data_IF_159336588897
#
_entry.id   IF_159336588897
#
_cell.length_a   1.000
_cell.length_b   1.000
_cell.length_c   1.000
_cell.angle_alpha   90.00
_cell.angle_beta   90.00
_cell.angle_gamma   90.00
#
_symmetry.space_group_name_H-M   'P 1'
#
loop_
_entity.id
_entity.type
_entity.pdbx_description
1 polymer ?
#
# COMPACT_ATOMS: atom_id res chain seq x y z
N UNK A 1 0.73 32.83 -3.95
CA UNK A 1 0.99 31.47 -3.77
C UNK A 1 0.48 30.82 -4.95
N UNK A 2 1.26 29.79 -5.72
CA UNK A 2 0.75 29.06 -6.72
C UNK A 2 -0.42 27.65 -5.75
N UNK A 3 -1.47 28.00 -6.34
CA UNK A 3 -2.28 27.13 -5.92
C UNK A 3 -2.24 25.53 -6.57
N UNK A 4 -2.15 24.26 -5.77
CA UNK A 4 -2.06 23.35 -6.76
C UNK A 4 -3.22 22.33 -6.68
N UNK A 5 -4.21 21.78 -7.55
CA UNK A 5 -5.53 20.99 -7.72
C UNK A 5 -4.64 19.57 -7.18
N UNK A 6 -5.05 18.90 -6.53
CA UNK A 6 -5.30 17.44 -6.21
C UNK A 6 -6.45 16.99 -6.16
N UNK A 7 -5.94 15.49 -6.68
CA UNK A 7 -7.59 14.42 -6.54
C UNK A 7 -6.74 12.92 -5.99
N UNK A 8 -7.30 12.87 -5.10
CA UNK A 8 -7.06 11.83 -4.20
C UNK A 8 -8.48 10.27 -4.26
N UNK A 9 -7.61 9.27 -4.83
CA UNK A 9 -7.98 8.04 -4.61
C UNK A 9 -8.04 6.98 -3.55
N UNK A 10 -9.09 6.35 -3.19
CA UNK A 10 -8.88 5.54 -2.18
C UNK A 10 -9.86 4.83 -1.29
N UNK A 11 -10.34 4.33 -0.32
CA UNK A 11 -11.09 4.20 0.68
C UNK A 11 -10.93 3.92 2.02
N UNK A 12 -9.88 3.63 2.46
CA UNK A 12 -9.43 3.42 3.65
C UNK A 12 -8.76 4.37 4.51
N UNK A 13 -8.98 4.66 5.73
CA UNK A 13 -8.61 5.67 6.46
C UNK A 13 -7.25 6.47 6.63
N UNK A 14 -6.01 5.53 5.67
CA UNK A 14 -4.71 6.09 5.19
C UNK A 14 -5.77 7.17 4.40
N UNK A 15 -6.27 7.00 3.58
CA UNK A 15 -6.83 7.79 2.39
C UNK A 15 -7.74 9.07 2.99
N UNK A 16 -8.05 9.05 3.74
CA UNK A 16 -8.77 10.04 5.02
C UNK A 16 -7.52 11.00 5.63
N UNK A 17 -6.63 10.55 5.88
CA UNK A 17 -5.72 11.02 6.59
C UNK A 17 -4.83 12.03 5.28
N UNK A 18 -4.92 11.38 4.67
CA UNK A 18 -4.05 12.00 3.23
C UNK A 18 -5.34 13.64 2.85
N UNK A 19 -6.45 13.42 2.75
CA UNK A 19 -7.42 14.30 2.54
C UNK A 19 -7.30 15.20 3.33
N UNK A 20 -7.28 15.10 4.99
CA UNK A 20 -7.14 15.71 6.43
C UNK A 20 -5.92 16.19 5.67
N UNK A 21 -4.85 16.04 5.65
CA UNK A 21 -3.41 16.38 5.17
C UNK A 21 -3.37 17.50 4.51
N UNK A 22 -4.10 17.47 3.08
CA UNK A 22 -4.14 18.63 1.94
C UNK A 22 -5.22 19.54 2.43
N UNK A 23 -6.02 19.18 2.80
CA UNK A 23 -7.13 20.00 3.89
C UNK A 23 -6.55 21.29 4.31
N UNK A 24 -5.14 20.92 5.26
CA UNK A 24 -4.48 21.79 6.37
C UNK A 24 -3.80 22.39 5.54
N UNK A 25 -3.13 22.22 4.56
CA UNK A 25 -2.41 23.33 3.43
C UNK A 25 -2.56 24.06 2.61
N UNK A 26 -2.81 25.61 3.12
CA UNK A 26 -3.88 26.84 2.29
C UNK A 26 -3.20 26.73 0.56
N UNK A 27 -2.45 26.48 0.13
CA UNK A 27 -2.36 26.68 -1.35
C UNK A 27 -2.76 24.70 -1.77
N UNK A 28 -3.00 24.00 -1.14
CA UNK A 28 -3.55 22.46 -1.63
C UNK A 28 -5.35 23.14 -1.92
N UNK A 29 -5.32 22.74 -2.75
CA UNK A 29 -6.55 22.81 -3.55
C UNK A 29 -7.49 21.51 -3.83
N UNK A 30 -8.25 20.81 -2.65
CA UNK A 30 -8.45 19.23 -3.14
C UNK A 30 -9.70 19.24 -4.09
N UNK A 31 -9.81 18.63 -5.30
CA UNK A 31 -10.99 18.74 -6.25
C UNK A 31 -11.94 17.82 -6.11
N UNK A 32 -11.63 17.04 -5.43
CA UNK A 32 -12.27 15.27 -4.30
C UNK A 32 -11.74 14.45 -4.59
N UNK A 33 -12.48 13.26 -4.06
CA UNK A 33 -12.08 12.02 -4.09
C UNK A 33 -12.60 10.97 -5.02
N UNK A 34 -12.09 9.91 -5.26
CA UNK A 34 -12.59 8.66 -5.98
C UNK A 34 -12.89 7.61 -5.09
N UNK A 35 -13.75 6.82 -5.02
CA UNK A 35 -13.81 5.95 -4.16
C UNK A 35 -13.43 4.74 -5.17
N UNK A 36 -13.10 3.38 -4.08
CA UNK A 36 -12.45 1.95 -5.04
C UNK A 36 -13.60 1.65 -4.44
N UNK A 37 -13.81 1.77 -3.28
CA UNK A 37 -14.74 0.13 -2.44
C UNK A 37 -15.25 1.27 -1.64
N UNK A 38 -16.77 1.61 -1.43
CA UNK A 38 -17.75 1.97 -1.13
C UNK A 38 -17.72 1.12 0.87
N UNK A 39 -17.49 0.13 1.22
CA UNK A 39 -17.08 -0.67 2.12
C UNK A 39 -16.12 -1.64 2.16
N UNK A 40 -15.06 -1.09 2.56
CA UNK A 40 -13.44 -1.44 2.48
C UNK A 40 -13.72 -2.63 3.77
N UNK A 41 -12.57 -3.72 3.51
CA UNK A 41 -12.49 -4.27 5.02
C UNK A 41 -11.23 -3.28 5.66
N UNK A 42 -11.65 -2.74 6.12
CA UNK A 42 -10.58 -2.10 7.38
C UNK A 42 -9.61 -2.75 7.94
N UNK A 43 -7.91 -2.50 8.17
CA UNK A 43 -7.30 -3.04 8.54
C UNK A 43 -6.10 -1.93 8.95
N UNK A 44 -6.04 -0.63 8.65
CA UNK A 44 -5.23 0.03 8.96
C UNK A 44 -5.05 0.22 10.23
N UNK A 45 -3.97 1.26 10.66
CA UNK A 45 -3.55 1.35 11.97
C UNK A 45 -4.10 2.40 12.75
N UNK A 46 -5.23 3.18 12.33
CA UNK A 46 -6.07 4.45 12.48
C UNK A 46 -7.28 3.81 12.90
N UNK A 47 -7.10 3.07 14.03
CA UNK A 47 -8.64 2.70 14.42
C UNK A 47 -9.98 3.82 14.65
N UNK A 48 -9.79 4.69 15.24
CA UNK A 48 -10.43 5.65 14.84
C UNK A 48 -10.76 7.17 13.55
N UNK A 49 -10.04 6.39 12.97
CA UNK A 49 -10.33 7.23 11.65
C UNK A 49 -11.71 6.41 10.66
N UNK A 50 -12.20 7.41 9.99
CA UNK A 50 -13.25 6.74 9.18
C UNK A 50 -12.81 6.88 7.90
N UNK A 51 -13.32 5.39 7.39
CA UNK A 51 -13.10 5.67 5.74
C UNK A 51 -13.50 6.46 5.04
N UNK A 52 -12.70 6.63 3.91
CA UNK A 52 -12.75 8.40 3.11
C UNK A 52 -14.52 8.15 2.22
N UNK A 53 -14.94 6.73 2.25
CA UNK A 53 -16.60 7.36 1.68
C UNK A 53 -17.36 8.02 2.58
N UNK A 54 -17.65 7.25 3.76
CA UNK A 54 -17.95 8.02 5.09
C UNK A 54 -17.37 9.24 5.21
N UNK A 55 -15.93 9.75 5.72
CA UNK A 55 -16.08 11.13 5.72
C UNK A 55 -15.76 12.02 4.55
N UNK A 56 -15.98 11.48 3.48
CA UNK A 56 -16.28 12.49 2.44
C UNK A 56 -17.58 12.96 2.75
N UNK A 57 -18.59 12.25 2.87
CA UNK A 57 -19.93 12.41 3.12
C UNK A 57 -20.33 13.10 4.09
N UNK A 58 -19.44 12.98 5.36
CA UNK A 58 -20.22 13.56 6.45
C UNK A 58 -19.11 15.27 6.16
N UNK A 59 -18.42 15.36 5.24
CA UNK A 59 -17.73 16.60 5.17
C UNK A 59 -18.30 17.44 3.68
N UNK A 60 -18.87 16.72 3.57
CA UNK A 60 -19.64 17.38 2.22
C UNK A 60 -18.48 17.50 0.77
N UNK A 61 -17.28 16.66 0.74
CA UNK A 61 -16.32 16.76 -0.10
C UNK A 61 -16.99 16.06 -0.85
N UNK A 62 -16.60 16.37 -2.47
CA UNK A 62 -16.93 16.05 -3.54
C UNK A 62 -16.49 14.63 -3.79
N UNK A 63 -17.30 13.42 -4.06
CA UNK A 63 -17.12 12.82 -5.23
C UNK A 63 -16.92 12.32 -6.23
N UNK A 64 -16.46 12.02 -7.04
CA UNK A 64 -16.57 11.77 -8.51
C UNK A 64 -16.03 10.43 -9.15
N UNK A 65 -16.57 9.97 -9.72
CA UNK A 65 -16.86 8.75 -10.23
C UNK A 65 -14.85 8.59 -11.56
N UNK A 66 -14.56 7.47 -11.01
CA UNK A 66 -13.78 6.98 -12.03
C UNK A 66 -13.18 7.69 -13.38
N UNK A 67 -14.65 7.05 -14.13
CA UNK A 67 -14.62 7.22 -15.52
C UNK A 67 -15.25 8.15 -16.48
N UNK A 68 -15.64 9.47 -15.08
CA UNK A 68 -16.43 10.36 -15.60
C UNK A 68 -15.10 11.25 -15.53
N UNK A 69 -13.96 10.90 -15.27
CA UNK A 69 -12.89 12.12 -14.75
C UNK A 69 -12.40 13.09 -16.28
N UNK A 70 -12.65 12.08 -17.22
CA UNK A 70 -11.85 12.46 -18.74
C UNK A 70 -12.99 13.21 -19.47
N UNK A 71 -14.46 13.39 -18.49
CA UNK A 71 -15.49 14.52 -19.30
C UNK A 71 -15.35 15.64 -18.64
N UNK A 72 -14.82 15.58 -16.98
CA UNK A 72 -14.76 16.82 -16.46
C UNK A 72 -13.27 17.57 -16.57
N UNK A 73 -12.44 17.24 -16.71
CA UNK A 73 -10.99 17.18 -16.78
C UNK A 73 -10.29 17.05 -17.76
N UNK A 74 -9.59 18.47 -18.05
CA UNK A 74 -8.68 18.49 -19.36
C UNK A 74 -7.70 17.83 -19.24
N UNK A 75 -6.96 17.57 -20.27
CA UNK A 75 -5.64 17.16 -19.93
C UNK A 75 -4.35 17.65 -18.81
N UNK A 76 -3.66 17.05 -17.99
CA UNK A 76 -2.90 18.09 -17.64
C UNK A 76 -3.60 19.43 -16.61
N UNK A 77 -4.73 19.13 -16.46
CA UNK A 77 -5.69 20.47 -15.86
C UNK A 77 -5.57 20.28 -14.47
N UNK A 78 -4.78 18.42 -13.88
CA UNK A 78 -5.00 18.45 -12.43
C UNK A 78 -3.37 18.86 -11.66
N UNK A 79 -3.31 18.95 -10.86
CA UNK A 79 -1.39 18.76 -10.64
C UNK A 79 -1.09 17.61 -9.88
N UNK A 80 -1.40 17.07 -9.03
CA UNK A 80 -1.46 15.46 -8.87
C UNK A 80 -2.63 14.77 -8.06
N UNK A 81 -1.85 13.73 -8.40
CA UNK A 81 -3.37 12.34 -7.73
C UNK A 81 -2.33 11.52 -7.21
N UNK A 82 -3.42 10.90 -5.98
CA UNK A 82 -2.53 10.33 -4.90
C UNK A 82 -3.18 9.05 -4.99
N UNK A 83 -2.87 7.89 -4.91
CA UNK A 83 -3.54 6.85 -5.23
C UNK A 83 -2.89 6.34 -3.32
N UNK A 84 -4.08 6.04 -2.68
CA UNK A 84 -3.80 5.22 -1.52
C UNK A 84 -4.45 4.14 -1.44
N UNK A 85 -3.86 3.18 -1.51
CA UNK A 85 -5.00 1.52 -1.31
C UNK A 85 -6.33 1.61 -2.23
N UNK A 86 -6.03 2.21 -3.52
CA UNK A 86 -6.94 2.05 -4.48
C UNK A 86 -7.15 1.07 -4.98
N UNK A 87 -8.51 0.48 -5.12
CA UNK A 87 -8.57 -1.19 -5.86
C UNK A 87 -9.19 -1.26 -7.04
N UNK A 88 -9.23 0.33 -8.17
CA UNK A 88 -9.69 -0.06 -9.22
C UNK A 88 -8.08 0.49 -10.22
N UNK A 89 -8.24 -0.01 -11.21
CA UNK A 89 -6.98 -0.17 -12.17
C UNK A 89 -7.08 1.63 -12.21
N UNK A 90 -6.25 2.43 -13.07
CA UNK A 90 -6.12 3.85 -13.02
C UNK A 90 -5.28 3.46 -14.71
N UNK A 91 -6.09 3.73 -15.60
CA UNK A 91 -5.84 3.64 -17.11
C UNK A 91 -5.29 4.72 -17.95
N UNK A 92 -4.51 4.69 -18.71
CA UNK A 92 -3.86 6.26 -19.57
C UNK A 92 -4.52 7.72 -19.24
N UNK A 93 -5.92 7.29 -19.98
CA UNK A 93 -6.63 8.45 -20.59
C UNK A 93 -6.61 9.46 -18.96
N UNK A 94 -7.05 8.91 -17.73
CA UNK A 94 -7.23 9.05 -16.66
C UNK A 94 -5.73 9.68 -16.14
N UNK A 95 -4.54 8.83 -16.24
CA UNK A 95 -2.99 9.15 -15.94
C UNK A 95 -2.77 10.79 -16.91
N UNK A 96 -2.98 10.59 -17.80
CA UNK A 96 -2.80 11.93 -18.75
C UNK A 96 -3.54 13.25 -18.29
N UNK A 97 -4.71 13.50 -16.96
CA UNK A 97 -5.36 14.53 -16.64
C UNK A 97 -3.79 15.28 -15.78
N UNK A 98 -3.61 14.75 -15.27
CA UNK A 98 -2.36 14.76 -14.21
C UNK A 98 -0.77 15.44 -14.74
N UNK A 99 -1.01 16.57 -14.37
CA UNK A 99 0.52 17.39 -14.90
C UNK A 99 1.77 17.27 -14.24
N UNK A 100 1.82 16.57 -12.52
CA UNK A 100 2.77 15.94 -12.15
C UNK A 100 2.84 14.60 -11.90
N UNK A 101 1.41 13.99 -12.50
CA UNK A 101 1.27 12.35 -12.65
C UNK A 101 0.63 11.54 -11.12
N UNK A 102 0.54 10.46 -10.77
CA UNK A 102 0.02 10.35 -9.71
C UNK A 102 0.05 9.33 -8.78
N UNK A 103 0.61 9.60 -7.93
CA UNK A 103 1.60 8.49 -6.85
C UNK A 103 0.97 7.51 -6.02
N UNK A 104 1.35 6.79 -6.60
CA UNK A 104 0.51 5.14 -5.55
C UNK A 104 1.37 5.08 -4.27
N UNK A 105 0.73 4.43 -3.54
CA UNK A 105 1.29 3.94 -2.26
C UNK A 105 0.90 2.94 -2.01
N UNK A 106 2.27 1.85 -2.53
CA UNK A 106 2.38 0.35 -2.61
C UNK A 106 3.00 -0.27 -1.48
N UNK A 107 2.11 -1.26 -1.02
CA UNK A 107 2.52 -1.91 0.27
C UNK A 107 3.58 -2.96 0.35
N UNK A 108 4.39 -2.78 -0.38
CA UNK A 108 5.72 -3.64 -0.65
C UNK A 108 6.99 -2.82 -1.10
N UNK A 109 8.09 -3.35 -0.98
CA UNK A 109 9.60 -2.86 -1.10
C UNK A 109 9.70 -3.33 -2.79
N UNK A 110 9.56 -1.83 -3.88
CA UNK A 110 9.45 -2.64 -5.14
C UNK A 110 11.11 -2.66 -5.55
N UNK A 111 11.90 -3.04 -6.38
CA UNK A 111 10.51 -3.98 -7.21
C UNK A 111 10.89 -5.56 -6.81
N UNK A 112 11.13 -5.68 -5.21
CA UNK A 112 11.44 -7.15 -4.87
C UNK A 112 9.88 -8.01 -4.08
N UNK A 113 9.23 -6.94 -3.79
CA UNK A 113 7.87 -7.37 -3.60
C UNK A 113 6.97 -6.60 -4.12
N UNK A 114 6.84 -6.82 -5.97
CA UNK A 114 5.66 -6.17 -6.16
C UNK A 114 4.08 -7.03 -6.28
N UNK A 115 3.18 -6.79 -6.23
CA UNK A 115 1.62 -7.25 -6.37
C UNK A 115 0.74 -7.62 -5.12
N UNK A 116 0.71 -8.59 -4.97
CA UNK A 116 -0.42 -9.04 -3.45
C UNK A 116 0.47 -9.87 -2.26
N UNK A 117 0.04 -9.01 -1.19
CA UNK A 117 0.69 -9.80 0.50
C UNK A 117 2.24 -9.46 0.41
N UNK A 118 2.31 -8.77 0.33
CA UNK A 118 4.31 -7.81 0.01
C UNK A 118 4.42 -8.18 1.89
N UNK A 119 4.09 -7.90 2.60
CA UNK A 119 3.98 -8.15 4.21
C UNK A 119 4.51 -9.65 4.52
N UNK A 120 3.90 -10.19 3.72
CA UNK A 120 3.68 -11.50 4.40
C UNK A 120 5.16 -12.42 3.29
N UNK A 121 5.12 -11.86 1.91
CA UNK A 121 6.44 -12.52 1.70
C UNK A 121 7.61 -11.48 2.52
N UNK A 122 7.86 -10.46 3.07
CA UNK A 122 8.93 -9.80 3.55
C UNK A 122 9.23 -10.82 4.62
N UNK A 123 8.13 -11.57 5.13
CA UNK A 123 8.67 -12.35 6.44
C UNK A 123 8.64 -14.03 5.83
N UNK A 124 8.27 -14.67 4.93
CA UNK A 124 8.26 -15.51 4.53
C UNK A 124 9.78 -15.98 3.62
N UNK A 125 10.62 -14.50 2.91
CA UNK A 125 11.71 -14.59 2.54
C UNK A 125 12.84 -14.10 4.00
N UNK A 126 12.22 -14.12 4.79
CA UNK A 126 13.47 -13.42 5.40
C UNK A 126 13.71 -12.55 5.64
N UNK A 127 12.81 -11.44 5.21
CA UNK A 127 13.71 -9.95 5.33
C UNK A 127 14.02 -9.19 6.44
N UNK A 128 15.58 -8.67 6.68
CA UNK A 128 15.66 -7.81 7.28
C UNK A 128 14.65 -6.80 7.73
N UNK A 129 13.95 -6.43 5.99
CA UNK A 129 13.75 -4.72 5.78
C UNK A 129 12.40 -4.93 5.42
N UNK A 130 11.36 -4.22 6.12
CA UNK A 130 10.19 -4.43 5.40
C UNK A 130 9.99 -2.96 4.90
N UNK A 131 8.60 -2.54 4.40
CA UNK A 131 8.33 -1.36 3.61
C UNK A 131 7.12 -1.19 2.52
N UNK A 132 7.02 -0.12 2.07
CA UNK A 132 6.40 0.44 1.03
C UNK A 132 7.09 0.89 0.29
N UNK A 133 6.30 1.31 -0.73
CA UNK A 133 7.16 2.37 -2.06
C UNK A 133 5.86 3.22 -2.83
N UNK A 134 6.46 4.18 -2.66
CA UNK A 134 5.66 5.92 -3.41
C UNK A 134 6.40 5.43 -4.43
N UNK A 135 5.87 5.27 -5.51
CA UNK A 135 6.12 5.33 -7.09
C UNK A 135 4.70 6.28 -7.93
N UNK A 136 5.55 6.38 -9.37
CA UNK A 136 4.42 6.81 -10.10
C UNK A 136 3.42 5.97 -10.58
N UNK A 137 2.12 5.87 -10.98
CA UNK A 137 1.32 5.28 -11.82
C UNK A 137 1.40 5.41 -13.35
N UNK A 138 1.93 3.88 -13.64
CA UNK A 138 1.78 4.03 -15.39
C UNK A 138 1.15 3.10 -15.65
N UNK A 139 0.81 2.75 -16.87
CA UNK A 139 0.69 1.41 -18.00
C UNK A 139 0.27 0.17 -16.98
N UNK A 140 1.23 0.12 -16.59
CA UNK A 140 1.60 -1.43 -15.90
C UNK A 140 0.64 -1.66 -14.52
N UNK A 141 1.74 -2.66 -13.97
CA UNK A 141 0.88 -2.73 -12.50
C UNK A 141 2.20 -2.58 -11.85
N UNK A 142 2.70 -2.05 -10.44
CA UNK A 142 3.07 -1.56 -9.75
C UNK A 142 4.58 -0.89 -10.57
N UNK A 143 4.71 -1.05 -12.05
CA UNK A 143 5.78 -0.79 -12.59
C UNK A 143 6.58 0.77 -13.26
N UNK A 144 5.39 1.75 -12.10
CA UNK A 144 6.16 2.94 -12.47
C UNK A 144 7.36 3.51 -12.02
N UNK A 145 7.51 4.32 -12.30
CA UNK A 145 9.26 5.16 -11.68
C UNK A 145 9.03 5.19 -10.20
N UNK A 146 10.08 4.57 -9.15
CA UNK A 146 9.99 4.67 -7.81
C UNK A 146 10.49 5.89 -7.20
N UNK A 147 9.65 7.09 -6.75
CA UNK A 147 9.80 8.39 -5.84
C UNK A 147 10.71 7.62 -4.62
N UNK A 148 10.24 7.10 -4.04
CA UNK A 148 10.99 6.83 -2.52
C UNK A 148 10.37 5.03 -2.06
N UNK A 149 11.52 4.49 -1.52
CA UNK A 149 11.55 3.30 -0.73
C UNK A 149 11.09 3.86 0.80
N UNK A 150 9.95 3.28 1.56
CA UNK A 150 9.82 3.83 2.96
C UNK A 150 10.14 2.32 3.93
N UNK A 151 11.56 2.18 4.27
CA UNK A 151 11.75 1.27 4.47
C UNK A 151 11.67 1.19 5.95
N UNK A 152 11.74 0.29 7.29
CA UNK A 152 11.85 -0.19 8.48
C UNK A 152 12.60 -1.55 8.79
N UNK A 153 12.98 -1.71 9.77
CA UNK A 153 13.69 -2.91 10.36
C UNK A 153 12.16 -4.42 10.35
N UNK A 154 12.83 -5.44 10.39
CA UNK A 154 11.38 -6.04 10.43
C UNK A 154 11.93 -7.03 11.59
N UNK A 155 11.63 -7.03 12.85
CA UNK A 155 11.86 -7.67 13.86
C UNK A 155 11.32 -8.90 13.95
N UNK A 156 12.25 -10.21 14.90
CA UNK A 156 11.71 -11.37 15.30
C UNK A 156 10.10 -11.64 15.77
N UNK A 157 9.99 -10.49 16.46
CA UNK A 157 8.64 -10.81 17.05
C UNK A 157 7.41 -10.35 16.11
N UNK A 158 7.87 -9.44 14.87
CA UNK A 158 7.06 -9.16 13.76
C UNK A 158 6.26 -10.18 13.09
N UNK A 159 4.86 -9.85 12.81
CA UNK A 159 3.72 -10.82 12.54
C UNK A 159 3.38 -9.94 10.98
N UNK A 160 3.22 -10.66 9.70
CA UNK A 160 2.03 -9.73 8.87
C UNK A 160 1.63 -9.03 8.83
N UNK A 161 0.71 -8.80 9.98
CA UNK A 161 -0.38 -7.91 10.55
C UNK A 161 0.84 -6.50 11.48
N UNK A 162 1.58 -6.87 11.80
CA UNK A 162 2.31 -5.90 12.40
C UNK A 162 3.39 -4.88 11.61
N UNK A 163 3.81 -5.87 10.30
CA UNK A 163 4.38 -5.64 8.92
C UNK A 163 3.35 -4.63 8.51
N UNK A 164 2.35 -5.16 8.06
CA UNK A 164 1.82 -4.30 7.65
C UNK A 164 1.02 -3.07 8.63
N UNK A 165 1.04 -3.03 9.55
CA UNK A 165 0.38 -1.83 10.20
C UNK A 165 2.25 -0.13 10.40
N UNK A 166 3.04 -1.39 10.48
CA UNK A 166 4.44 -0.11 10.07
C UNK A 166 4.39 0.12 8.82
N UNK A 167 4.13 -0.85 7.88
CA UNK A 167 4.13 -0.26 6.29
C UNK A 167 3.13 1.04 5.88
N UNK A 168 1.90 0.74 6.64
CA UNK A 168 0.72 2.21 6.32
C UNK A 168 1.26 2.87 7.10
N UNK A 169 1.75 3.30 8.32
CA UNK A 169 2.77 4.20 8.97
C UNK A 169 3.93 5.37 7.99
N UNK A 170 4.36 3.89 7.69
CA UNK A 170 5.46 4.79 6.65
C UNK A 170 5.68 5.47 5.52
N UNK A 171 4.55 4.64 4.69
CA UNK A 171 3.68 4.98 3.68
C UNK A 171 2.86 6.82 3.73
N UNK A 172 2.22 6.83 4.86
CA UNK A 172 1.42 8.26 5.04
C UNK A 172 3.17 8.84 5.44
N UNK A 173 3.62 9.14 6.64
CA UNK A 173 4.72 9.53 6.37
C UNK A 173 5.74 10.37 5.62
N UNK A 174 5.88 9.80 4.70
CA UNK A 174 6.37 9.28 3.63
C UNK A 174 5.67 10.41 2.34
N UNK A 175 4.69 10.05 2.29
CA UNK A 175 4.20 10.59 1.30
C UNK A 175 3.56 12.28 1.53
N UNK A 176 3.29 12.63 2.61
CA UNK A 176 3.07 14.04 3.24
C UNK A 176 4.45 14.40 2.93
N UNK A 177 5.71 14.24 3.04
CA UNK A 177 6.86 14.85 2.83
C UNK A 177 6.97 14.83 1.71
N UNK A 178 6.62 13.98 0.93
CA UNK A 178 7.52 14.32 -1.13
C UNK A 178 6.35 15.29 -1.73
N UNK A 179 4.99 15.17 -1.39
CA UNK A 179 3.84 15.95 -1.83
C UNK A 179 4.34 17.35 -2.26
N UNK A 180 4.71 18.33 -1.11
CA UNK A 180 5.28 19.76 -1.61
C UNK A 180 6.83 19.20 -2.57
N UNK A 181 7.48 18.40 -2.25
CA UNK A 181 8.85 17.65 -3.49
C UNK A 181 8.52 17.57 -4.92
N UNK A 182 7.58 16.83 -4.95
CA UNK A 182 6.48 16.41 -6.21
C UNK A 182 6.03 17.68 -6.48
N UNK A 183 5.36 18.76 -6.42
CA UNK A 183 4.12 19.59 -6.86
C UNK A 183 5.85 20.28 -6.94
N UNK A 184 6.87 20.94 -6.51
CA UNK A 184 8.12 21.68 -6.63
C UNK A 184 8.55 21.11 -7.65
N UNK A 185 8.59 20.09 -7.91
CA UNK A 185 10.07 19.16 -8.97
C UNK A 185 11.20 19.26 -8.07
N UNK A 186 11.48 19.13 -6.61
CA UNK A 186 12.52 19.06 -6.06
C UNK A 186 13.18 17.37 -5.59
N UNK A 187 12.18 16.56 -6.33
CA UNK A 187 12.32 14.86 -6.13
C UNK A 187 12.83 14.45 -7.50
N UNK A 188 13.65 13.63 -7.47
CA UNK A 188 13.92 12.48 -8.78
C UNK A 188 13.46 11.09 -8.50
N UNK A 189 12.48 10.54 -9.46
CA UNK A 189 12.33 9.31 -10.01
C UNK A 189 13.59 8.05 -9.82
N UNK A 190 13.56 7.35 -9.59
CA UNK A 190 14.43 5.78 -10.07
C UNK A 190 13.75 5.10 -10.92
N UNK A 191 13.75 4.86 -12.09
CA UNK A 191 13.32 3.36 -12.88
C UNK A 191 13.71 2.02 -12.03
N UNK A 192 12.41 1.32 -12.33
CA UNK A 192 12.61 -0.04 -11.55
C UNK A 192 13.86 -0.70 -12.48
N UNK A 193 14.00 -0.55 -13.46
CA UNK A 193 15.02 -1.29 -14.43
C UNK A 193 16.44 -0.63 -13.69
N UNK A 194 16.52 0.60 -13.58
CA UNK A 194 18.04 1.09 -12.70
C UNK A 194 17.99 0.31 -11.40
N UNK A 195 16.73 0.05 -10.72
CA UNK A 195 17.09 -0.80 -9.36
C UNK A 195 17.29 -2.38 -9.51
N UNK A 196 17.04 -2.62 -10.68
CA UNK A 196 17.42 -4.76 -11.20
C UNK A 196 18.95 -4.09 -11.76
N UNK A 197 19.25 -3.47 -12.40
CA UNK A 197 20.73 -3.01 -12.88
C UNK A 197 21.42 -3.10 -11.69
N UNK A 198 20.97 -2.73 -10.45
CA UNK A 198 21.72 -2.20 -8.97
C UNK A 198 21.58 -3.33 -8.12
N UNK A 199 21.26 -4.86 -8.69
CA UNK A 199 21.38 -6.02 -7.96
C UNK A 199 19.93 -6.03 -7.28
N UNK A 200 19.12 -5.35 -7.11
CA UNK A 200 17.67 -5.82 -6.27
C UNK A 200 17.20 -6.62 -7.28
N UNK A 201 15.85 -7.43 -6.52
CA UNK A 201 15.09 -8.79 -7.47
C UNK A 201 14.04 -8.62 -7.90
N UNK A 202 13.35 -8.35 -9.00
CA UNK A 202 12.39 -8.24 -9.46
C UNK A 202 11.44 -9.25 -9.43
N UNK A 203 9.97 -8.99 -8.63
CA UNK A 203 9.45 -10.49 -8.07
C UNK A 203 8.35 -9.79 -7.90
N UNK A 204 7.46 -10.79 -8.55
CA UNK A 204 5.52 -10.11 -8.01
C UNK A 204 4.78 -11.49 -8.14
N UNK A 205 3.88 -11.18 -6.95
CA UNK A 205 3.26 -12.26 -6.18
C UNK A 205 1.44 -11.83 -6.67
N UNK A 206 0.88 -13.00 -6.54
CA UNK A 206 -0.26 -12.99 -6.84
C UNK A 206 -1.41 -13.78 -5.67
N UNK A 207 -2.46 -14.06 -5.62
CA UNK A 207 -3.69 -14.28 -4.43
C UNK A 207 -3.20 -16.18 -4.76
N UNK A 208 -2.57 -16.70 -6.16
CA UNK A 208 -2.63 -17.93 -6.12
C UNK A 208 -1.40 -18.77 -5.43
N UNK A 209 -0.51 -17.72 -5.73
CA UNK A 209 0.89 -17.91 -5.09
C UNK A 209 1.14 -17.99 -3.25
N UNK A 210 0.23 -17.36 -2.73
CA UNK A 210 0.07 -16.85 -1.31
C UNK A 210 -0.50 -18.59 -0.47
N UNK A 211 -2.02 -18.35 -1.51
CA UNK A 211 -2.06 -19.66 -0.27
C UNK A 211 -1.29 -20.79 -0.45
N UNK A 212 -0.38 -21.59 -1.78
CA UNK A 212 0.80 -22.52 -1.38
C UNK A 212 1.52 -22.30 0.17
N UNK A 213 1.49 -20.81 0.17
CA UNK A 213 2.89 -21.17 1.29
C UNK A 213 2.04 -21.09 3.15
N UNK A 214 0.40 -21.31 3.06
CA UNK A 214 -0.14 -21.41 4.52
C UNK A 214 -0.04 -22.68 4.96
N UNK A 215 0.15 -24.04 4.07
CA UNK A 215 -0.06 -25.05 4.71
C UNK A 215 1.56 -25.10 5.21
N UNK A 216 1.82 -25.99 6.49
CA UNK A 216 2.95 -26.41 6.86
C UNK A 216 2.95 -27.79 7.00
N UNK A 217 4.38 -27.89 5.97
CA UNK A 217 4.77 -29.35 6.20
C UNK A 217 6.01 -29.84 6.87
N UNK A 218 6.27 -31.23 6.90
CA UNK A 218 7.05 -31.36 7.86
C UNK A 218 8.72 -30.98 7.97
N UNK A 219 8.51 -31.06 6.56
CA UNK A 219 10.12 -30.12 6.43
C UNK A 219 10.13 -28.91 6.69
N UNK A 220 9.08 -27.72 6.92
CA UNK A 220 9.13 -26.47 7.51
C UNK A 220 9.84 -26.48 9.07
N UNK A 221 8.75 -27.79 9.56
CA UNK A 221 9.74 -28.03 11.51
C UNK A 221 11.06 -28.05 11.20
N UNK A 222 11.82 -29.36 10.00
CA UNK A 222 13.45 -29.37 10.23
C UNK A 222 14.15 -28.37 10.05
N UNK A 223 13.67 -27.23 8.80
CA UNK A 223 14.00 -26.67 8.22
C UNK A 223 14.31 -24.90 9.43
N UNK A 224 13.40 -24.59 10.05
CA UNK A 224 12.60 -23.86 11.26
C UNK A 224 11.51 -22.50 10.34
N UNK A 225 11.08 -22.97 9.08
CA UNK A 225 10.59 -22.01 8.40
C UNK A 225 9.34 -22.06 8.91
N UNK A 226 8.70 -22.85 9.74
CA UNK A 226 7.62 -23.06 10.58
C UNK A 226 7.16 -22.04 10.92
N UNK A 227 8.04 -21.02 12.07
CA UNK A 227 8.06 -19.80 12.59
C UNK A 227 7.74 -18.63 11.90
N UNK A 228 8.48 -18.73 10.30
CA UNK A 228 8.50 -17.71 9.87
C UNK A 228 6.65 -18.07 8.84
N UNK A 229 6.74 -19.13 8.40
CA UNK A 229 4.20 -19.12 7.93
C UNK A 229 3.65 -19.05 8.85
N UNK A 230 4.41 -19.26 10.46
CA UNK A 230 2.77 -18.62 11.16
C UNK A 230 3.08 -17.15 11.43
N UNK A 231 4.14 -16.82 11.31
CA UNK A 231 4.19 -14.59 11.93
C UNK A 231 4.10 -14.36 10.48
N UNK A 232 4.32 -14.11 9.06
CA UNK A 232 3.53 -14.25 7.99
C UNK A 232 1.99 -14.25 8.00
N UNK A 233 1.27 -15.31 8.18
CA UNK A 233 0.15 -15.66 8.34
C UNK A 233 -0.66 -14.98 9.34
N UNK A 234 -0.19 -14.55 10.41
CA UNK A 234 -0.41 -14.21 11.62
C UNK A 234 -0.90 -12.55 11.30
N UNK A 235 -2.59 -12.66 11.03
CA UNK A 235 -3.51 -11.36 10.72
C UNK A 235 -4.77 -11.27 10.52
N UNK A 236 -5.13 -10.76 11.60
CA UNK A 236 -6.84 -10.13 12.23
C UNK A 236 -7.78 -10.47 11.22
N UNK A 237 -8.56 -11.77 11.15
CA UNK A 237 -10.03 -11.47 10.12
C UNK A 237 -9.35 -12.52 8.75
N UNK A 238 -7.80 -12.50 9.07
CA UNK A 238 -7.57 -13.82 7.87
C UNK A 238 -7.19 -15.54 8.46
N UNK A 239 -7.40 -16.18 7.31
CA UNK A 239 -7.24 -17.56 7.67
C UNK A 239 -5.48 -17.74 8.07
N UNK A 240 -5.10 -18.24 9.23
CA UNK A 240 -3.51 -18.19 9.53
C UNK A 240 -3.21 -19.46 8.44
N UNK A 241 -1.87 -19.56 8.83
CA UNK A 241 -0.97 -20.79 8.70
C UNK A 241 -1.57 -21.68 9.14
N UNK A 242 -1.20 -22.86 8.82
CA UNK A 242 -2.53 -24.48 9.32
C UNK A 242 -1.41 -25.44 8.52
N UNK A 243 -1.52 -26.83 9.51
CA UNK A 243 -0.60 -28.02 9.64
C UNK A 243 -2.02 -29.05 9.42
N UNK A 244 -1.93 -29.83 8.58
CA UNK A 244 -3.15 -30.78 8.16
C UNK A 244 -2.58 -32.42 9.11
N UNK A 245 -3.70 -32.55 9.94
CA UNK A 245 -3.18 -33.71 10.59
C UNK A 245 -4.73 -34.59 9.91
N UNK A 246 -4.99 -35.69 9.71
CA UNK A 246 -6.00 -36.46 9.70
C UNK A 246 -7.09 -36.06 8.71
N UNK A 247 -7.04 -34.99 7.87
CA UNK A 247 -7.69 -34.34 6.56
C UNK A 247 -8.03 -33.05 7.22
N UNK A 248 -7.72 -32.50 8.94
CA UNK A 248 -8.17 -31.28 9.28
C UNK A 248 -7.31 -30.73 9.59
N UNK A 249 -7.38 -29.24 9.18
CA UNK A 249 -6.56 -28.00 9.39
C UNK A 249 -6.34 -27.92 11.31
N UNK A 250 -5.36 -27.91 11.48
CA UNK A 250 -4.76 -26.88 12.81
C UNK A 250 -4.29 -25.57 12.73
N UNK A 251 -5.03 -25.04 13.05
CA UNK A 251 -4.22 -23.38 12.60
C UNK A 251 -3.45 -23.07 13.52
N UNK A 252 -2.43 -21.84 13.64
CA UNK A 252 -1.31 -21.90 14.23
C UNK A 252 -1.09 -20.18 13.86
N UNK A 253 -1.24 -19.36 15.28
CA UNK A 253 -0.88 -18.18 15.59
C UNK A 253 -0.23 -18.01 16.34
N UNK A 254 0.62 -16.82 16.10
CA UNK A 254 1.79 -16.31 17.42
C UNK A 254 1.01 -15.99 18.58
N UNK A 255 1.26 -16.45 19.80
CA UNK A 255 1.21 -15.76 21.35
C UNK A 255 2.72 -15.76 22.33
N UNK A 256 2.53 -14.78 22.48
CA UNK A 256 3.53 -14.03 23.43
C UNK A 256 3.12 -14.13 24.37
N UNK A 257 3.82 -15.10 25.71
CA UNK A 257 3.51 -14.71 27.13
C UNK A 257 5.00 -14.20 27.60
N UNK A 258 4.33 -13.54 28.43
CA UNK A 258 6.24 -12.87 29.28
C UNK A 258 5.91 -14.01 29.70
N UNK A 259 7.09 -13.96 30.48
CA UNK A 259 7.99 -15.08 31.53
C UNK A 259 7.25 -14.69 32.60
N UNK A 260 6.42 -15.05 33.33
CA UNK A 260 6.52 -14.99 34.97
C UNK A 260 7.32 -14.78 36.24
#
# INVERSE_FOLDING_TARGET
>A
MKEYNILVFGSLPIATKIVKYINSIPNFNLLGVVIGDENPNDNDPWTDELCLGEYARINNIKKLELDELVNLYSRKEIDLGLSCRFSKIIRKPIIDLFSKGIINMHGGLLPEFGGLYSCNYSILFKSKVGGGTLHYVDEGIDTGDIIRRCEFEIEEIDTGYSVFQKTQLALYNNMVEIIPLVLNNQIKSISMKELVDKGYKHRYFNKKSTLDYKEINNSDFETGDILYKIRAFDFPGYEPAYYKFDGKKIYMRMSYKEDE
#
